data_IF_075005029070
#
_entry.id   IF_075005029070
#
_cell.length_a   1.000
_cell.length_b   1.000
_cell.length_c   1.000
_cell.angle_alpha   90.00
_cell.angle_beta   90.00
_cell.angle_gamma   90.00
#
_symmetry.space_group_name_H-M   'P 1'
#
loop_
_entity.id
_entity.type
_entity.pdbx_description
1 polymer ?
#
# COMPACT_ATOMS: atom_id res chain seq x y z
N UNK A 1 11.21 -2.33 -13.93
CA UNK A 1 9.66 -2.91 -13.60
C UNK A 1 8.63 -3.45 -13.71
N UNK A 2 7.90 -3.76 -13.10
CA UNK A 2 6.49 -4.62 -13.25
C UNK A 2 5.33 -4.38 -13.64
N UNK A 3 5.38 -2.68 -13.56
CA UNK A 3 4.80 -1.76 -14.77
C UNK A 3 5.47 -0.59 -14.67
N UNK A 4 5.68 -0.29 -16.22
CA UNK A 4 6.24 0.64 -16.26
C UNK A 4 5.32 1.44 -17.34
N UNK A 5 5.26 3.23 -17.12
CA UNK A 5 4.62 4.04 -18.04
C UNK A 5 5.15 5.40 -18.35
N UNK A 6 6.49 5.09 -18.09
CA UNK A 6 7.19 6.09 -18.69
C UNK A 6 7.50 6.50 -19.92
N UNK A 7 7.34 7.65 -20.69
CA UNK A 7 7.44 8.23 -22.14
C UNK A 7 8.84 7.89 -22.52
N UNK A 8 10.00 7.89 -21.88
CA UNK A 8 11.60 6.97 -22.55
C UNK A 8 11.52 8.72 -23.15
N UNK A 9 11.95 9.65 -22.93
CA UNK A 9 12.18 10.87 -23.85
C UNK A 9 13.99 10.64 -24.12
N UNK A 10 14.38 9.95 -23.32
CA UNK A 10 16.21 9.37 -23.33
C UNK A 10 16.56 8.25 -23.70
N UNK A 11 17.25 8.23 -24.06
CA UNK A 11 18.35 6.79 -23.84
C UNK A 11 18.59 6.01 -22.66
N UNK A 12 18.18 5.10 -22.18
CA UNK A 12 18.39 4.95 -20.77
C UNK A 12 17.36 5.31 -19.74
N UNK A 13 16.85 6.16 -20.03
CA UNK A 13 15.46 6.45 -19.07
C UNK A 13 16.31 7.78 -18.42
N UNK A 14 15.44 8.57 -17.77
CA UNK A 14 15.42 9.69 -16.63
C UNK A 14 14.47 9.47 -15.61
N UNK A 15 15.10 10.36 -14.16
CA UNK A 15 14.30 10.45 -13.46
C UNK A 15 13.24 11.88 -12.92
N UNK A 16 12.96 12.83 -14.54
CA UNK A 16 12.45 13.33 -14.78
C UNK A 16 10.77 13.54 -14.88
N UNK A 17 9.82 14.04 -14.67
CA UNK A 17 8.65 13.92 -14.62
C UNK A 17 8.11 14.38 -16.81
N UNK A 18 7.98 13.47 -17.25
CA UNK A 18 7.76 13.41 -18.56
C UNK A 18 6.05 13.99 -18.71
N UNK A 19 4.99 13.93 -17.71
CA UNK A 19 3.48 14.00 -17.98
C UNK A 19 3.15 12.67 -18.21
N UNK A 20 3.75 11.46 -18.23
CA UNK A 20 2.58 10.20 -18.11
C UNK A 20 1.56 9.96 -17.39
N UNK A 21 0.56 9.26 -17.59
CA UNK A 21 -0.40 8.88 -16.76
C UNK A 21 -0.13 7.24 -16.66
N UNK A 22 -0.74 7.12 -15.75
CA UNK A 22 -1.36 5.82 -14.99
C UNK A 22 -2.63 5.88 -14.40
N UNK A 23 -3.84 5.34 -14.54
CA UNK A 23 -5.13 5.85 -14.00
C UNK A 23 -5.98 4.49 -13.70
N UNK A 24 -6.04 4.06 -12.80
CA UNK A 24 -6.68 2.93 -12.08
C UNK A 24 -8.21 3.23 -11.72
N UNK A 25 -9.07 3.22 -12.18
CA UNK A 25 -10.40 3.63 -12.15
C UNK A 25 -11.14 2.30 -11.68
N UNK A 26 -10.97 0.82 -11.82
CA UNK A 26 -11.91 -0.30 -11.35
C UNK A 26 -10.69 -1.19 -11.68
N UNK A 27 -11.71 -2.46 -11.21
CA UNK A 27 -10.46 -3.67 -11.19
C UNK A 27 -9.22 -4.28 -10.15
N UNK A 28 -8.58 -5.18 -10.90
CA UNK A 28 -7.81 -5.83 -9.80
C UNK A 28 -6.32 -5.81 -10.45
N UNK A 29 -5.38 -4.44 -9.68
CA UNK A 29 -4.15 -4.27 -10.71
C UNK A 29 -2.99 -5.22 -9.63
N UNK A 30 -2.30 -6.12 -9.79
CA UNK A 30 -1.66 -6.67 -8.80
C UNK A 30 -0.42 -7.18 -9.59
N UNK A 31 0.71 -5.97 -9.16
CA UNK A 31 2.00 -5.70 -10.03
C UNK A 31 3.69 -5.96 -8.43
N UNK A 32 4.37 -7.11 -9.39
CA UNK A 32 5.53 -6.84 -8.63
C UNK A 32 6.97 -6.53 -9.41
N UNK A 33 7.25 -6.44 -8.84
CA UNK A 33 9.04 -6.14 -9.55
C UNK A 33 10.22 -5.86 -8.49
N UNK A 34 11.63 -4.97 -9.33
CA UNK A 34 12.04 -4.06 -8.72
C UNK A 34 11.86 -3.25 -8.39
N UNK A 35 11.25 -2.32 -8.99
CA UNK A 35 9.64 -1.48 -8.67
C UNK A 35 8.37 -2.14 -9.18
N UNK A 36 7.77 -2.09 -8.30
CA UNK A 36 5.91 -2.47 -8.72
C UNK A 36 5.52 -1.55 -10.11
N UNK A 37 5.61 -0.76 -9.74
CA UNK A 37 4.50 0.41 -10.86
C UNK A 37 5.95 1.51 -10.74
N UNK A 38 6.34 1.95 -11.60
CA UNK A 38 7.04 2.76 -11.78
C UNK A 38 6.35 4.01 -13.14
N UNK A 39 6.15 5.21 -12.48
CA UNK A 39 5.84 6.32 -13.32
C UNK A 39 6.46 7.50 -13.61
N UNK A 40 7.40 7.74 -14.77
CA UNK A 40 8.26 8.96 -14.37
C UNK A 40 6.65 10.30 -15.00
N UNK A 41 5.45 9.98 -14.73
CA UNK A 41 4.75 10.64 -14.84
C UNK A 41 3.77 10.81 -13.55
N UNK A 42 2.27 10.68 -13.61
CA UNK A 42 0.84 10.91 -12.65
C UNK A 42 0.38 9.68 -12.60
N UNK A 43 0.30 9.37 -10.98
CA UNK A 43 -0.28 7.63 -10.96
C UNK A 43 -1.80 8.49 -9.82
N UNK A 44 -3.17 8.09 -10.61
CA UNK A 44 -3.99 8.53 -9.86
C UNK A 44 -4.56 7.14 -10.36
N UNK A 45 -5.66 6.81 -8.83
CA UNK A 45 -6.27 6.05 -8.26
C UNK A 45 -7.49 6.01 -7.77
N UNK A 46 -8.86 5.96 -8.59
CA UNK A 46 -9.91 6.54 -8.33
C UNK A 46 -10.98 5.69 -7.84
N UNK A 47 -10.52 4.00 -8.18
CA UNK A 47 -11.57 3.34 -8.10
C UNK A 47 -10.78 1.75 -8.14
N UNK A 48 -11.31 -0.06 -7.92
CA UNK A 48 -10.62 -1.34 -8.06
C UNK A 48 -9.75 -1.80 -6.98
N UNK A 49 -8.84 -2.21 -6.72
CA UNK A 49 -7.82 -2.38 -5.97
C UNK A 49 -6.37 -2.67 -6.67
N UNK A 50 -5.62 -1.96 -5.77
CA UNK A 50 -4.37 -1.88 -6.22
C UNK A 50 -3.62 -2.48 -5.06
N UNK A 51 -2.58 -3.50 -5.77
CA UNK A 51 -1.86 -4.33 -4.54
C UNK A 51 -0.14 -4.11 -5.47
N UNK A 52 0.65 -3.45 -5.37
CA UNK A 52 2.05 -3.38 -5.55
C UNK A 52 3.12 -4.05 -4.51
N UNK A 53 3.82 -4.35 -4.70
CA UNK A 53 5.10 -5.16 -4.02
C UNK A 53 6.40 -5.00 -5.04
N UNK A 54 7.35 -4.21 -4.40
CA UNK A 54 8.51 -4.42 -5.11
C UNK A 54 9.83 -4.22 -3.98
N UNK A 55 10.74 -3.94 -4.49
CA UNK A 55 12.14 -3.03 -3.70
C UNK A 55 11.69 -1.43 -3.80
N UNK A 56 10.53 -0.80 -4.90
CA UNK A 56 9.61 0.11 -4.46
C UNK A 56 8.32 -0.62 -4.78
N UNK A 57 7.74 -0.06 -4.06
CA UNK A 57 6.10 -0.18 -4.39
C UNK A 57 5.52 0.94 -5.46
N UNK A 58 5.82 2.11 -5.07
CA UNK A 58 5.17 2.99 -5.98
C UNK A 58 6.31 4.09 -6.25
N UNK A 59 6.92 4.15 -7.29
CA UNK A 59 7.71 4.97 -7.92
C UNK A 59 7.44 5.71 -8.76
N UNK A 60 7.16 7.08 -8.59
CA UNK A 60 6.02 7.98 -9.27
C UNK A 60 7.22 9.69 -9.11
N UNK A 61 7.42 10.08 -10.10
CA UNK A 61 8.32 10.88 -10.42
C UNK A 61 6.93 12.70 -10.60
N UNK A 62 6.12 12.34 -11.11
CA UNK A 62 4.76 13.35 -10.45
C UNK A 62 3.31 13.22 -9.52
N UNK A 63 2.56 13.81 -9.45
CA UNK A 63 1.60 13.73 -8.63
C UNK A 63 0.93 12.20 -8.32
N UNK A 64 1.15 11.56 -7.45
CA UNK A 64 0.65 10.53 -6.93
C UNK A 64 -0.75 10.38 -5.72
N UNK A 65 -2.04 10.52 -6.76
CA UNK A 65 -3.20 10.82 -6.20
C UNK A 65 -4.30 9.48 -5.96
N UNK A 66 -4.46 9.23 -4.27
CA UNK A 66 -5.82 8.61 -3.97
C UNK A 66 -7.39 9.01 -3.49
N UNK A 67 -7.74 8.57 -4.82
CA UNK A 67 -9.34 9.29 -4.89
C UNK A 67 -10.25 8.35 -4.56
N UNK A 68 -9.89 6.85 -4.59
CA UNK A 68 -11.31 5.89 -4.64
C UNK A 68 -10.99 4.62 -4.30
N UNK A 69 -11.03 3.47 -4.14
CA UNK A 69 -10.52 2.30 -3.97
C UNK A 69 -10.03 1.66 -3.01
N UNK A 70 -9.02 0.92 -3.29
CA UNK A 70 -8.43 0.01 -2.05
C UNK A 70 -6.59 0.01 -2.82
N UNK A 71 -5.90 0.60 -1.88
CA UNK A 71 -4.54 0.29 -2.27
C UNK A 71 -3.73 -0.72 -1.03
N UNK A 72 -2.87 -1.37 -1.42
CA UNK A 72 -1.73 -2.14 -0.69
C UNK A 72 -0.86 -1.82 -1.32
N UNK A 73 0.58 -0.65 -0.80
CA UNK A 73 1.46 -0.83 -1.53
C UNK A 73 2.57 -1.38 -0.25
N UNK A 74 3.69 -2.31 -0.98
CA UNK A 74 4.64 -3.00 0.64
C UNK A 74 5.75 -2.83 -0.02
N UNK A 75 6.87 -2.43 0.54
CA UNK A 75 8.65 -2.49 0.28
C UNK A 75 9.47 -2.58 1.62
N UNK A 76 10.57 -2.82 1.24
CA UNK A 76 11.58 -2.09 2.29
C UNK A 76 12.29 -0.92 2.29
N UNK A 77 12.19 -0.61 3.56
CA UNK A 77 12.47 0.37 3.81
C UNK A 77 13.50 1.48 3.27
N UNK A 78 13.32 2.24 2.54
CA UNK A 78 13.74 3.38 1.50
C UNK A 78 13.98 4.66 2.05
N UNK A 79 14.89 5.58 1.28
CA UNK A 79 14.83 6.29 1.39
C UNK A 79 14.11 7.47 0.69
N UNK A 80 13.99 7.04 -0.33
CA UNK A 80 13.27 7.43 -2.24
C UNK A 80 12.00 7.20 -1.86
N UNK A 81 11.34 6.47 -0.81
CA UNK A 81 9.21 6.21 -1.18
C UNK A 81 9.31 7.34 -0.92
N UNK A 82 8.17 8.08 -1.52
CA UNK A 82 7.03 9.24 -1.79
C UNK A 82 6.22 8.93 -0.92
N UNK A 83 5.64 9.68 -0.03
CA UNK A 83 3.77 9.26 -0.30
C UNK A 83 2.58 9.72 -0.41
N UNK A 84 1.49 9.30 -0.71
CA UNK A 84 0.32 9.87 -1.29
C UNK A 84 1.02 11.34 -1.38
N UNK A 85 -0.07 11.79 -2.74
CA UNK A 85 -0.28 13.59 -2.38
C UNK A 85 -0.92 13.83 -2.15
N UNK A 86 -0.54 15.03 -1.44
CA UNK A 86 -1.58 16.10 -0.35
C UNK A 86 -3.27 16.36 -1.46
N UNK A 87 -3.31 16.27 -2.21
CA UNK A 87 -4.77 16.10 -3.11
C UNK A 87 -5.23 15.38 -3.45
N UNK A 88 -4.89 14.03 -2.42
CA UNK A 88 -5.93 12.63 -2.80
C UNK A 88 -6.53 13.25 -1.56
N UNK A 89 -7.51 12.52 -2.00
CA UNK A 89 -9.21 13.05 -1.50
C UNK A 89 -9.74 11.73 -0.58
N UNK A 90 -9.52 10.86 -0.71
CA UNK A 90 -9.21 9.37 -0.08
C UNK A 90 -8.29 9.51 1.27
N UNK A 91 -8.76 8.69 2.62
CA UNK A 91 -8.23 8.72 3.30
C UNK A 91 -6.97 7.73 3.26
N UNK A 92 -5.62 8.10 3.65
CA UNK A 92 -4.12 6.94 3.04
C UNK A 92 -3.51 7.01 4.29
N UNK A 93 -2.93 5.77 4.61
CA UNK A 93 -1.82 6.01 5.63
C UNK A 93 -0.24 6.02 4.42
N UNK A 94 0.67 6.68 5.00
CA UNK A 94 2.31 5.88 4.27
C UNK A 94 2.45 5.52 5.87
N UNK A 95 2.69 4.13 5.91
CA UNK A 95 2.87 3.88 7.10
C UNK A 95 4.90 2.83 7.20
N UNK A 96 5.45 3.84 8.04
CA UNK A 96 6.83 3.44 7.93
C UNK A 96 7.47 2.74 9.72
N UNK A 97 7.92 1.32 9.21
CA UNK A 97 8.09 0.76 10.09
C UNK A 97 9.77 0.81 10.77
N UNK A 98 10.47 0.73 11.74
CA UNK A 98 12.00 0.17 12.03
C UNK A 98 12.20 -1.25 11.87
N UNK A 99 10.83 -2.24 11.79
CA UNK A 99 10.89 -3.27 11.56
C UNK A 99 9.88 -3.84 10.74
N UNK A 100 10.69 -4.96 9.69
CA UNK A 100 10.19 -6.12 8.64
C UNK A 100 9.12 -6.43 9.26
N UNK A 101 8.22 -6.66 8.25
CA UNK A 101 7.04 -7.98 8.01
C UNK A 101 7.91 -8.87 7.54
N UNK A 102 8.61 -9.87 7.41
CA UNK A 102 9.15 -11.12 7.04
C UNK A 102 7.80 -11.76 6.36
N UNK A 103 8.18 -12.44 4.81
CA UNK A 103 7.32 -12.86 3.75
C UNK A 103 6.61 -13.96 4.30
N UNK A 104 6.58 -14.70 5.74
CA UNK A 104 6.22 -15.84 6.05
C UNK A 104 4.81 -14.79 7.23
N UNK A 105 4.89 -13.89 7.45
CA UNK A 105 4.65 -13.04 8.50
C UNK A 105 2.90 -12.17 7.42
N UNK A 106 2.18 -11.92 8.74
CA UNK A 106 1.68 -10.85 8.02
C UNK A 106 1.31 -9.18 8.49
N UNK A 107 0.81 -8.25 7.91
CA UNK A 107 0.30 -6.89 8.32
C UNK A 107 -0.88 -7.06 8.26
N UNK A 108 -1.74 -6.45 9.58
CA UNK A 108 -2.87 -6.30 10.08
C UNK A 108 -3.11 -4.99 10.42
N UNK A 109 -4.21 -4.45 9.96
CA UNK A 109 -5.14 -3.27 10.02
C UNK A 109 -6.81 -3.26 10.42
N UNK A 110 -7.16 -2.72 11.67
CA UNK A 110 -8.39 -2.95 11.88
C UNK A 110 -8.60 -1.20 12.78
N UNK A 111 -9.96 -1.55 12.39
CA UNK A 111 -10.52 -0.03 12.96
C UNK A 111 -10.86 -0.34 15.14
N UNK A 112 -10.96 0.66 15.77
CA UNK A 112 -11.33 0.40 16.81
C UNK A 112 -11.97 -0.50 16.99
N UNK A 113 -13.10 -0.76 16.67
CA UNK A 113 -14.30 -1.83 16.76
C UNK A 113 -13.88 -3.12 16.59
N UNK A 114 -12.30 -3.72 15.70
CA UNK A 114 -12.24 -4.73 15.58
C UNK A 114 -12.20 -5.21 13.82
N UNK A 115 -13.12 -4.38 13.16
CA UNK A 115 -13.21 -4.48 11.76
C UNK A 115 -11.87 -4.89 10.96
N UNK A 116 -11.94 -5.86 10.17
CA UNK A 116 -10.86 -5.78 9.20
C UNK A 116 -10.71 -5.11 8.49
N UNK A 117 -9.93 -4.55 8.12
CA UNK A 117 -9.35 -3.36 6.86
C UNK A 117 -8.49 -3.31 5.99
N UNK A 118 -7.75 -4.09 6.82
CA UNK A 118 -6.52 -5.11 5.78
C UNK A 118 -5.82 -6.06 6.36
N UNK A 119 -6.02 -7.39 5.70
CA UNK A 119 -4.72 -8.56 5.84
C UNK A 119 -3.81 -9.06 5.04
N UNK A 120 -2.59 -8.64 5.16
CA UNK A 120 -1.76 -8.55 4.14
C UNK A 120 -0.79 -9.56 4.49
N UNK A 121 0.11 -9.96 3.56
CA UNK A 121 0.78 -10.71 3.39
C UNK A 121 2.16 -10.67 2.62
N UNK A 122 3.09 -10.06 2.77
CA UNK A 122 4.17 -9.55 1.83
C UNK A 122 4.92 -10.86 0.57
N UNK A 123 5.28 -9.94 -0.69
CA UNK A 123 6.10 -11.17 -1.44
C UNK A 123 7.38 -11.08 -0.94
N UNK A 124 8.01 -9.46 -0.89
CA UNK A 124 9.21 -9.10 -0.63
C UNK A 124 8.86 -9.08 1.27
N UNK A 125 10.10 -8.94 1.88
CA UNK A 125 10.42 -8.58 3.60
C UNK A 125 9.67 -7.27 3.44
N UNK A 126 8.92 -6.32 4.29
CA UNK A 126 8.34 -5.32 3.83
C UNK A 126 8.19 -4.10 4.94
N UNK A 127 8.82 -3.40 5.05
CA UNK A 127 9.00 -2.13 6.35
C UNK A 127 7.90 -0.93 5.40
N UNK A 128 8.00 -0.37 5.16
CA UNK A 128 7.28 0.59 4.29
C UNK A 128 5.73 0.29 3.52
N UNK A 129 4.70 1.09 3.73
CA UNK A 129 3.39 0.52 3.18
C UNK A 129 2.90 1.91 2.98
N UNK A 130 2.26 1.70 1.58
CA UNK A 130 1.41 2.79 1.25
C UNK A 130 -0.07 2.03 1.28
N UNK A 131 -0.86 2.56 2.08
CA UNK A 131 -2.53 1.97 2.80
C UNK A 131 -3.71 3.15 2.75
N UNK A 132 -4.98 2.76 1.51
CA UNK A 132 -5.87 3.50 1.39
C UNK A 132 -6.80 1.85 1.33
N UNK A 133 -8.27 2.83 2.14
CA UNK A 133 -9.29 1.86 2.05
C UNK A 133 -10.75 2.63 1.98
N UNK A 134 -11.61 2.62 1.68
CA UNK A 134 -13.06 3.35 1.55
C UNK A 134 -13.83 3.53 3.02
N UNK A 135 -13.14 2.29 3.51
CA UNK A 135 -13.87 2.69 5.34
C UNK A 135 -12.80 3.08 6.03
N UNK A 136 -11.67 4.07 5.48
CA UNK A 136 -10.66 4.87 6.10
C UNK A 136 -11.74 6.20 6.18
N UNK A 137 -11.68 6.78 7.82
CA UNK A 137 -11.73 8.34 7.58
C UNK A 137 -11.06 8.77 8.93
N UNK A 138 -11.44 10.23 8.61
CA UNK A 138 -10.66 11.63 8.99
C UNK A 138 -11.07 11.24 10.70
N UNK A 139 -10.13 11.39 11.83
CA UNK A 139 -10.32 11.45 12.51
C UNK A 139 -10.45 9.77 13.10
N UNK A 140 -10.31 8.63 12.52
CA UNK A 140 -10.54 7.18 12.66
C UNK A 140 -9.17 7.08 13.53
N UNK A 141 -9.35 6.00 14.83
CA UNK A 141 -8.87 5.25 15.10
C UNK A 141 -8.87 3.50 14.58
N UNK A 142 -7.61 3.73 14.83
CA UNK A 142 -6.94 2.44 14.22
C UNK A 142 -6.08 1.79 14.62
N UNK A 143 -5.63 0.51 14.23
CA UNK A 143 -4.88 -0.37 15.39
C UNK A 143 -3.88 -1.06 14.13
N UNK A 144 -2.67 -0.94 14.11
CA UNK A 144 -1.70 -1.54 12.94
C UNK A 144 -0.91 -3.29 13.88
N UNK A 145 -1.00 -3.99 13.31
CA UNK A 145 -0.23 -5.62 14.21
C UNK A 145 0.39 -5.99 12.74
N UNK A 146 1.89 -6.48 13.34
CA UNK A 146 2.38 -7.64 12.48
C UNK A 146 2.49 -8.83 13.27
N UNK A 147 2.21 -10.03 12.22
CA UNK A 147 1.93 -11.38 12.80
C UNK A 147 0.54 -11.85 12.72
N UNK A 148 0.49 -12.82 13.89
CA UNK A 148 -1.36 -13.58 14.21
C UNK A 148 -1.06 -14.57 13.18
N UNK A 149 -2.67 -14.76 12.88
CA UNK A 149 -2.86 -15.98 11.60
C UNK A 149 -4.11 -15.90 10.66
N UNK A 150 -4.00 -16.45 10.33
CA UNK A 150 -5.42 -16.32 8.91
C UNK A 150 -5.85 -17.34 8.65
N UNK A 151 -7.39 -17.89 8.90
CA UNK A 151 -8.12 -19.23 8.63
C UNK A 151 -9.28 -18.59 7.96
N UNK A 152 -9.59 -20.32 7.08
CA UNK A 152 -11.11 -19.57 6.58
C UNK A 152 -11.39 -18.92 5.46
N UNK A 153 -10.35 -18.06 4.50
CA UNK A 153 -10.28 -17.69 3.52
C UNK A 153 -9.29 -17.64 2.78
N UNK A 154 -9.01 -16.93 1.50
CA UNK A 154 -8.27 -17.03 0.06
C UNK A 154 -7.19 -15.67 0.25
N UNK A 155 -6.55 -15.34 -0.72
CA UNK A 155 -5.99 -14.05 -1.25
C UNK A 155 -6.03 -13.62 -2.50
N UNK A 156 -6.12 -12.48 -2.93
CA UNK A 156 -5.88 -11.63 -4.19
C UNK A 156 -4.51 -11.19 -4.27
N UNK A 157 -3.81 -12.03 -5.07
CA UNK A 157 -2.38 -11.91 -5.19
C UNK A 157 -1.97 -13.38 -6.36
N UNK A 158 -0.73 -13.61 -6.05
CA UNK A 158 -0.50 -14.67 -7.24
C UNK A 158 -0.21 -15.90 -7.08
N UNK A 159 -0.28 -17.10 -7.31
CA UNK A 159 0.29 -18.94 -6.87
C UNK A 159 0.54 -19.06 -5.44
N UNK A 160 1.40 -18.23 -4.91
CA UNK A 160 2.11 -18.45 -3.64
C UNK A 160 1.83 -17.95 -2.66
N UNK A 161 0.53 -17.76 -2.55
CA UNK A 161 -0.17 -17.41 -0.96
C UNK A 161 0.62 -15.77 -0.52
N UNK A 162 0.87 -15.12 -1.38
CA UNK A 162 1.11 -13.63 -0.49
C UNK A 162 -0.07 -12.96 -1.46
N UNK A 163 -0.08 -11.70 -1.05
CA UNK A 163 -1.34 -10.94 -1.51
C UNK A 163 -2.23 -10.11 -0.42
N UNK A 164 -3.33 -9.98 -0.61
CA UNK A 164 -4.48 -9.00 0.14
C UNK A 164 -5.54 -10.48 0.18
N UNK A 165 -5.24 -10.63 2.01
CA UNK A 165 -6.17 -12.16 2.36
C UNK A 165 -7.78 -11.66 2.21
N UNK A 166 -8.74 -12.53 1.74
CA UNK A 166 -10.04 -12.05 2.38
C UNK A 166 -10.76 -13.21 2.53
N UNK A 167 -11.93 -12.64 2.47
CA UNK A 167 -13.31 -14.10 3.06
C UNK A 167 -12.92 -14.85 4.15
N UNK A 168 -12.22 -14.84 4.99
CA UNK A 168 -11.46 -15.48 6.26
C UNK A 168 -11.69 -14.78 7.20
N UNK A 169 -10.87 -15.20 8.13
CA UNK A 169 -11.05 -14.35 9.71
C UNK A 169 -9.62 -14.63 10.01
N UNK A 170 -9.31 -13.61 10.53
CA UNK A 170 -7.92 -13.17 11.18
C UNK A 170 -8.11 -12.87 12.83
N UNK A 171 -6.61 -13.48 13.42
CA UNK A 171 -6.73 -13.81 15.43
C UNK A 171 -5.06 -12.86 15.03
N UNK A 172 -5.33 -12.31 15.94
CA UNK A 172 -4.08 -10.97 16.59
C UNK A 172 -3.57 -12.67 17.99
N UNK A 173 -3.74 -13.38 17.68
CA UNK A 173 -2.74 -15.19 18.14
C UNK A 173 -1.78 -14.90 17.85
N UNK A 174 -0.37 -14.42 18.81
CA UNK A 174 1.07 -13.93 18.07
C UNK A 174 1.05 -13.02 17.30
N UNK A 175 -0.13 -12.29 17.08
CA UNK A 175 0.83 -11.45 16.76
C UNK A 175 1.20 -10.02 17.79
N UNK A 176 2.05 -8.67 17.47
CA UNK A 176 2.84 -7.78 17.60
C UNK A 176 1.48 -6.80 17.55
N UNK A 177 1.17 -5.55 18.78
CA UNK A 177 0.32 -4.62 18.13
C UNK A 177 1.64 -3.61 17.94
N UNK A 178 1.61 -2.72 16.72
CA UNK A 178 2.80 -2.17 16.41
C UNK A 178 2.42 -0.77 16.75
N UNK A 179 1.52 -0.36 16.55
CA UNK A 179 0.68 1.14 16.13
C UNK A 179 -0.30 0.97 16.75
N UNK A 180 -1.10 1.93 17.53
CA UNK A 180 -2.38 2.47 17.29
C UNK A 180 -2.72 3.99 17.18
N UNK A 181 -3.03 4.42 15.45
CA UNK A 181 -3.07 5.71 14.85
C UNK A 181 -4.41 6.07 15.36
N UNK A 182 -4.37 7.34 15.28
CA UNK A 182 -4.99 7.97 14.72
C UNK A 182 -5.17 9.05 13.39
N UNK A 183 -6.09 8.78 12.40
CA UNK A 183 -5.89 9.62 11.28
C UNK A 183 -6.12 11.31 11.71
N UNK A 184 -5.58 11.81 10.83
CA UNK A 184 -5.80 13.95 10.90
C UNK A 184 -7.35 14.19 10.83
N UNK A 185 -7.52 14.53 11.54
CA UNK A 185 -8.94 15.66 11.13
C UNK A 185 -9.45 16.22 9.64
N UNK A 186 -8.40 16.71 9.49
CA UNK A 186 -8.37 17.77 8.86
C UNK A 186 -7.73 17.66 7.02
N UNK A 187 -6.42 16.26 6.91
CA UNK A 187 -5.80 16.10 6.01
C UNK A 187 -6.14 14.45 5.75
N UNK A 188 -6.34 14.19 4.50
CA UNK A 188 -6.15 12.59 4.03
C UNK A 188 -5.02 11.70 4.16
N UNK A 189 -3.86 12.31 3.66
CA UNK A 189 -2.39 11.44 3.95
C UNK A 189 -1.94 11.53 5.48
N UNK A 190 -1.82 10.49 5.69
CA UNK A 190 -1.39 10.13 7.20
C UNK A 190 -0.17 9.71 7.13
N UNK A 191 1.30 10.19 7.29
CA UNK A 191 1.96 9.35 7.82
C UNK A 191 2.60 8.97 9.80
N UNK A 192 3.02 7.43 9.48
CA UNK A 192 2.39 6.98 10.43
C UNK A 192 4.22 6.01 10.88
N UNK A 193 4.30 5.90 11.93
CA UNK A 193 6.04 5.82 11.93
C UNK A 193 6.03 5.31 13.30
N UNK A 194 6.89 3.71 13.26
CA UNK A 194 6.78 3.00 14.50
C UNK A 194 8.24 2.32 14.56
#
# INVERSE_FOLDING_TARGET
DGLNTSYGTVSGGTESNDNSQLTVSGGIVIVTGSDAIDSNGNFTISGGTVIANGNEDIDVNGNFLVNGGFLIGAEPASNMTKAMGTASTQVGMFIKSSASVATTSLIHIEDASGKDLLTFKPKTASAYFHFSNPSLTKGGQYKIYFGGTYTGGSYIGNSSGWGLYTGGTYSNSGATLKSSPTTSSSATVNTISF
#
